data_IF_312895599007
#
_entry.id   IF_312895599007
#
_cell.length_a   1.000
_cell.length_b   1.000
_cell.length_c   1.000
_cell.angle_alpha   90.00
_cell.angle_beta   90.00
_cell.angle_gamma   90.00
#
_symmetry.space_group_name_H-M   'P 1'
#
loop_
_entity.id
_entity.type
_entity.pdbx_description
1 polymer ?
#
# COMPACT_ATOMS: atom_id res chain seq x y z
N UNK A 1 -10.39 3.77 -10.10
CA UNK A 1 -11.12 2.15 -9.23
C UNK A 1 -12.13 2.21 -8.55
N UNK A 2 -13.27 1.02 -9.16
CA UNK A 2 -14.32 1.09 -7.86
C UNK A 2 -14.39 -0.70 -8.29
N UNK A 3 -13.88 -1.48 -7.57
CA UNK A 3 -13.74 -2.96 -7.96
C UNK A 3 -14.90 -3.62 -7.50
N UNK A 4 -15.84 -2.93 -5.99
CA UNK A 4 -16.55 -4.00 -5.08
C UNK A 4 -16.06 -5.17 -4.47
N UNK A 5 -14.27 -5.26 -4.34
CA UNK A 5 -13.84 -6.28 -3.69
C UNK A 5 -13.36 -5.42 -2.41
N UNK A 6 -14.01 -5.52 -1.19
CA UNK A 6 -13.40 -5.36 0.24
C UNK A 6 -12.43 -5.56 0.95
N UNK A 7 -12.14 -5.23 1.75
CA UNK A 7 -11.35 -5.92 3.12
C UNK A 7 -12.17 -6.55 3.76
N UNK A 8 -11.63 -6.45 5.41
CA UNK A 8 -11.82 -7.98 6.13
C UNK A 8 -13.14 -7.07 6.86
N UNK A 9 -14.64 -7.75 7.05
CA UNK A 9 -15.78 -6.83 7.54
C UNK A 9 -16.39 -7.80 7.99
N UNK A 10 -15.89 -8.52 9.30
CA UNK A 10 -16.93 -9.94 9.92
C UNK A 10 -17.85 -9.09 11.01
N UNK A 11 -18.68 -8.09 10.61
CA UNK A 11 -19.99 -7.59 11.24
C UNK A 11 -20.71 -8.03 10.25
N UNK A 12 -20.61 -7.99 8.92
CA UNK A 12 -21.76 -7.98 7.40
C UNK A 12 -21.91 -9.38 7.37
N UNK A 13 -23.45 -9.40 6.77
CA UNK A 13 -23.94 -10.95 6.58
C UNK A 13 -22.67 -11.72 5.36
N UNK A 14 -21.98 -10.63 4.32
CA UNK A 14 -21.22 -11.03 3.20
C UNK A 14 -19.82 -10.87 3.56
N UNK A 15 -19.57 -10.55 4.40
CA UNK A 15 -17.63 -10.30 5.37
C UNK A 15 -17.70 -11.94 6.06
N UNK A 16 -19.29 -12.39 6.31
CA UNK A 16 -19.26 -13.92 7.52
C UNK A 16 -19.24 -14.60 5.83
N UNK A 17 -19.92 -14.45 4.71
CA UNK A 17 -19.66 -15.49 3.49
C UNK A 17 -18.21 -15.61 2.87
N UNK A 18 -17.41 -14.36 3.16
CA UNK A 18 -16.23 -14.00 2.78
C UNK A 18 -15.12 -15.19 3.65
N UNK A 19 -15.65 -14.88 4.89
CA UNK A 19 -14.45 -15.62 5.91
C UNK A 19 -14.91 -16.88 5.62
N UNK A 20 -15.99 -17.85 5.59
CA UNK A 20 -16.39 -19.16 5.46
C UNK A 20 -15.91 -19.98 4.31
N UNK A 21 -15.67 -19.21 3.50
CA UNK A 21 -14.81 -19.32 1.92
C UNK A 21 -13.53 -19.29 2.47
N UNK A 22 -12.65 -19.14 3.07
CA UNK A 22 -11.36 -19.05 3.56
C UNK A 22 -10.58 -17.43 2.42
N UNK A 23 -11.75 -17.01 2.35
CA UNK A 23 -10.76 -15.71 1.50
C UNK A 23 -9.70 -14.48 2.38
N UNK A 24 -10.19 -14.58 4.02
CA UNK A 24 -9.09 -13.96 4.98
C UNK A 24 -7.90 -14.94 4.95
N UNK A 25 -7.94 -15.99 4.03
CA UNK A 25 -6.81 -17.31 4.43
C UNK A 25 -5.49 -16.64 3.68
N UNK A 26 -4.44 -16.60 4.16
CA UNK A 26 -3.04 -16.08 3.97
C UNK A 26 -2.10 -16.93 3.56
N UNK A 27 -2.55 -18.03 2.61
CA UNK A 27 -2.34 -19.18 2.43
C UNK A 27 -2.56 -19.77 1.14
N UNK A 28 -1.80 -20.50 0.34
CA UNK A 28 -1.93 -21.08 -1.13
C UNK A 28 -1.09 -19.81 -2.06
N UNK A 29 -1.21 -20.07 -3.25
CA UNK A 29 -0.71 -19.23 -4.49
C UNK A 29 -1.47 -17.75 -4.82
N UNK A 30 -0.88 -17.25 -5.11
CA UNK A 30 -1.71 -15.62 -5.79
C UNK A 30 -2.82 -16.37 -6.44
N UNK A 31 -2.99 -17.02 -7.35
CA UNK A 31 -3.58 -18.11 -8.15
C UNK A 31 -5.01 -17.96 -7.51
N UNK A 32 -4.51 -18.91 -6.29
CA UNK A 32 -6.02 -19.75 -5.55
C UNK A 32 -6.19 -18.53 -4.76
N UNK A 33 -5.71 -17.74 -4.55
CA UNK A 33 -6.30 -16.57 -3.22
C UNK A 33 -7.15 -15.95 -4.71
N UNK A 34 -6.82 -15.74 -5.93
CA UNK A 34 -8.13 -14.76 -6.27
C UNK A 34 -8.78 -15.60 -6.72
N UNK A 35 -8.87 -17.19 -6.94
CA UNK A 35 -10.34 -17.80 -7.44
C UNK A 35 -10.69 -18.37 -6.50
N UNK A 36 -10.75 -17.99 -5.54
CA UNK A 36 -11.57 -17.83 -3.60
C UNK A 36 -12.16 -16.00 -3.68
N UNK A 37 -11.27 -15.52 -4.18
CA UNK A 37 -12.02 -14.26 -3.99
C UNK A 37 -13.08 -13.89 -4.99
N UNK A 38 -12.75 -14.28 -6.27
CA UNK A 38 -13.83 -14.49 -7.01
C UNK A 38 -15.17 -15.21 -6.66
N UNK A 39 -14.88 -16.51 -6.07
CA UNK A 39 -16.17 -16.99 -5.99
C UNK A 39 -16.99 -17.06 -4.55
N UNK A 40 -17.25 -15.43 -4.11
CA UNK A 40 -18.16 -15.00 -3.03
C UNK A 40 -18.27 -13.36 -4.21
N UNK A 41 -19.70 -12.88 -3.40
CA UNK A 41 -20.36 -11.93 -4.27
C UNK A 41 -19.49 -10.45 -3.89
N UNK A 42 -19.14 -9.72 -4.61
CA UNK A 42 -19.10 -7.90 -3.99
C UNK A 42 -19.97 -7.31 -3.41
N UNK A 43 -19.19 -6.58 -2.58
CA UNK A 43 -19.80 -5.47 -1.68
C UNK A 43 -20.66 -4.57 -2.33
N UNK A 44 -20.05 -4.01 -3.53
CA UNK A 44 -21.13 -3.20 -4.54
C UNK A 44 -20.73 -3.89 -6.11
N UNK A 45 -21.33 -3.21 -7.03
CA UNK A 45 -21.45 -3.67 -8.27
C UNK A 45 -19.94 -2.46 -8.84
N UNK A 46 -19.43 -2.71 -9.64
CA UNK A 46 -18.05 -2.08 -10.42
C UNK A 46 -18.60 -1.18 -10.63
N UNK A 47 -17.74 -0.10 -10.57
CA UNK A 47 -17.95 1.41 -10.80
C UNK A 47 -18.56 2.29 -9.62
N UNK A 48 -19.70 1.46 -9.22
CA UNK A 48 -20.50 2.13 -8.01
C UNK A 48 -20.07 3.09 -6.92
N UNK A 49 -18.86 2.52 -6.27
CA UNK A 49 -18.40 3.17 -5.17
C UNK A 49 -17.20 2.59 -5.33
N UNK A 50 -15.89 3.57 -4.58
CA UNK A 50 -14.94 3.15 -4.24
C UNK A 50 -14.82 2.73 -2.37
N UNK A 51 -13.67 1.60 -3.14
CA UNK A 51 -14.14 0.88 -1.97
C UNK A 51 -12.48 0.20 -1.26
N UNK A 52 -12.37 0.17 -0.31
CA UNK A 52 -10.55 -0.51 0.12
C UNK A 52 -10.60 -1.69 0.38
N UNK A 53 -9.74 -2.53 -0.04
CA UNK A 53 -9.98 -3.70 -0.57
C UNK A 53 -8.83 -4.82 -0.83
N UNK A 54 -9.30 -6.40 -1.25
CA UNK A 54 -7.93 -6.78 -2.00
C UNK A 54 -8.33 -6.54 -3.72
N UNK A 55 -8.35 -6.05 -4.63
CA UNK A 55 -8.12 -5.99 -5.62
C UNK A 55 -6.85 -5.34 -6.47
N UNK A 56 -6.12 -5.08 -5.75
CA UNK A 56 -4.17 -5.21 -5.62
C UNK A 56 -4.28 -7.08 -5.91
N UNK A 57 -4.53 -7.34 -5.44
CA UNK A 57 -4.07 -8.69 -5.24
C UNK A 57 -4.76 -9.55 -6.68
N UNK A 58 -6.20 -9.39 -7.02
CA UNK A 58 -6.81 -9.55 -8.57
C UNK A 58 -5.58 -9.20 -9.25
N UNK A 59 -5.23 -7.84 -9.53
CA UNK A 59 -4.60 -7.14 -10.31
C UNK A 59 -2.84 -7.62 -10.43
N UNK A 60 -2.07 -8.03 -9.90
CA UNK A 60 -1.41 -8.94 -9.27
C UNK A 60 -0.85 -9.96 -10.09
N UNK A 61 -2.24 -10.87 -9.93
CA UNK A 61 -2.50 -11.94 -10.63
C UNK A 61 -2.91 -11.33 -12.49
N UNK A 62 -4.00 -10.41 -13.09
CA UNK A 62 -3.18 -9.78 -14.47
C UNK A 62 -2.22 -9.99 -14.32
N UNK A 63 -1.41 -9.69 -14.19
CA UNK A 63 0.62 -9.00 -13.82
C UNK A 63 0.46 -10.24 -14.74
N UNK A 64 0.88 -11.48 -13.64
CA UNK A 64 1.14 -12.86 -13.26
C UNK A 64 1.03 -13.36 -14.91
N UNK A 65 -0.24 -13.34 -14.94
CA UNK A 65 -1.07 -14.47 -16.33
C UNK A 65 -0.64 -13.50 -17.99
N UNK A 66 -0.62 -11.92 -17.88
CA UNK A 66 0.14 -11.71 -18.79
C UNK A 66 1.42 -11.39 -19.18
N UNK A 67 2.50 -11.26 -17.77
CA UNK A 67 3.67 -11.73 -18.01
C UNK A 67 4.49 -12.89 -18.17
N UNK A 68 3.53 -13.96 -17.90
CA UNK A 68 3.74 -15.40 -17.94
C UNK A 68 4.99 -15.81 -16.89
N UNK A 69 4.63 -15.15 -15.56
CA UNK A 69 6.08 -14.89 -14.57
C UNK A 69 5.21 -14.95 -13.65
N UNK A 70 5.66 -15.58 -12.03
CA UNK A 70 5.12 -15.32 -10.88
C UNK A 70 5.97 -13.67 -10.95
N UNK A 71 4.63 -13.11 -9.78
CA UNK A 71 4.65 -11.56 -9.43
C UNK A 71 5.56 -11.09 -8.74
N UNK A 72 6.02 -11.76 -8.32
CA UNK A 72 7.47 -11.90 -6.98
C UNK A 72 8.57 -11.55 -8.28
N UNK A 73 8.86 -12.49 -9.32
CA UNK A 73 9.99 -12.52 -10.38
C UNK A 73 9.24 -11.29 -11.32
N UNK A 74 8.34 -11.12 -11.14
CA UNK A 74 7.90 -9.78 -12.03
C UNK A 74 8.26 -8.45 -11.71
N UNK A 75 8.22 -8.00 -10.32
CA UNK A 75 8.43 -7.12 -9.22
C UNK A 75 9.97 -6.82 -9.64
N UNK A 76 10.59 -8.38 -9.31
CA UNK A 76 11.72 -8.33 -8.94
C UNK A 76 13.05 -7.75 -10.17
N UNK A 77 12.68 -8.04 -11.65
CA UNK A 77 12.96 -8.08 -13.47
C UNK A 77 12.58 -6.77 -13.34
N UNK A 78 11.43 -5.86 -13.03
CA UNK A 78 10.90 -4.81 -14.24
C UNK A 78 11.29 -3.81 -12.91
N UNK A 79 11.05 -3.44 -11.65
CA UNK A 79 11.26 -2.72 -10.57
C UNK A 79 12.06 -2.30 -9.93
N UNK A 80 12.42 -4.13 -8.97
CA UNK A 80 13.44 -3.40 -8.06
C UNK A 80 15.07 -3.68 -8.33
N UNK A 81 14.86 -4.63 -9.55
CA UNK A 81 16.91 -4.67 -10.18
C UNK A 81 17.14 -3.31 -10.49
N UNK A 82 16.10 -2.67 -11.70
CA UNK A 82 16.46 -1.61 -12.20
C UNK A 82 16.69 -0.54 -11.59
N UNK A 83 15.81 -0.44 -10.47
CA UNK A 83 16.18 0.82 -9.78
C UNK A 83 17.15 0.42 -8.22
N UNK A 84 17.66 -0.75 -8.39
CA UNK A 84 18.53 -1.08 -7.33
C UNK A 84 18.10 -0.93 -5.79
N UNK A 85 17.07 -1.62 -6.16
CA UNK A 85 16.61 -1.68 -4.84
C UNK A 85 16.53 -3.35 -4.07
N UNK A 86 17.73 -3.45 -4.03
CA UNK A 86 18.59 -4.75 -3.52
C UNK A 86 17.71 -5.58 -2.34
N UNK A 87 16.79 -4.45 -1.15
CA UNK A 87 17.09 -4.74 0.14
C UNK A 87 15.24 -5.06 0.17
N UNK A 88 14.52 -5.06 -1.30
CA UNK A 88 13.08 -5.15 -1.31
C UNK A 88 12.64 -6.63 -2.30
N UNK A 89 11.57 -7.50 -1.32
CA UNK A 89 11.42 -8.41 -1.68
C UNK A 89 10.06 -8.68 -0.64
N UNK A 90 8.96 -10.06 -1.51
CA UNK A 90 8.16 -10.62 -0.41
C UNK A 90 9.19 -10.97 0.37
N UNK A 91 8.28 -10.90 1.88
CA UNK A 91 9.43 -11.44 3.05
C UNK A 91 9.51 -13.28 2.59
N UNK A 92 10.30 -13.60 2.96
CA UNK A 92 11.25 -15.12 3.05
C UNK A 92 10.27 -15.93 3.79
N UNK A 93 9.87 -17.35 3.28
CA UNK A 93 9.10 -18.47 4.51
C UNK A 93 10.65 -18.58 5.15
N UNK A 94 11.34 -18.37 5.63
CA UNK A 94 12.54 -18.21 6.55
C UNK A 94 12.80 -17.49 7.50
N UNK A 95 13.70 -18.43 8.38
CA UNK A 95 13.68 -17.48 9.84
C UNK A 95 14.94 -16.31 9.62
N UNK A 96 15.55 -16.94 8.44
CA UNK A 96 16.51 -15.17 7.84
C UNK A 96 15.41 -14.47 8.35
N UNK A 97 15.92 -13.64 9.71
CA UNK A 97 14.77 -12.23 9.85
C UNK A 97 16.37 -11.32 10.26
N UNK A 98 17.46 -11.52 9.66
CA UNK A 98 18.22 -10.48 10.09
C UNK A 98 18.04 -9.09 9.42
N UNK A 99 18.37 -7.87 9.77
CA UNK A 99 17.82 -6.72 9.30
C UNK A 99 16.50 -6.11 9.00
N UNK A 100 15.81 -7.13 9.57
CA UNK A 100 14.03 -6.96 9.62
C UNK A 100 13.78 -6.27 11.02
N UNK A 101 13.44 -5.20 11.23
CA UNK A 101 12.74 -4.60 11.90
C UNK A 101 11.75 -4.66 12.79
N UNK A 102 12.23 -4.78 14.50
CA UNK A 102 11.13 -5.52 15.71
C UNK A 102 9.65 -4.80 15.06
N UNK A 103 8.54 -5.44 15.18
CA UNK A 103 7.27 -4.76 15.65
C UNK A 103 6.66 -4.61 16.53
N UNK A 104 6.40 -3.44 16.74
CA UNK A 104 5.57 -3.21 18.19
C UNK A 104 4.17 -3.08 18.50
N UNK A 105 3.89 -2.86 19.39
CA UNK A 105 2.42 -2.07 19.83
C UNK A 105 2.40 -1.81 21.28
N UNK A 106 1.28 -0.48 21.81
CA UNK A 106 1.30 -0.10 23.33
C UNK A 106 -0.09 -0.90 23.64
N UNK A 107 0.58 -1.06 25.13
CA UNK A 107 -0.76 -1.56 26.05
C UNK A 107 -1.67 0.00 26.71
N UNK A 108 -2.64 -0.75 27.86
CA UNK A 108 -3.29 0.75 28.36
C UNK A 108 -2.36 1.46 28.81
N UNK A 109 -1.31 1.32 29.50
CA UNK A 109 -0.22 1.56 30.18
C UNK A 109 0.71 2.78 29.55
N UNK A 110 0.43 2.82 27.93
CA UNK A 110 1.12 3.48 27.52
C UNK A 110 2.79 2.25 26.66
N UNK A 111 2.79 1.88 27.76
CA UNK A 111 4.21 0.59 27.31
C UNK A 111 4.74 -0.06 26.15
N UNK A 112 5.51 -0.35 24.96
CA UNK A 112 5.87 -1.10 24.38
C UNK A 112 6.05 -2.67 24.21
N UNK A 113 4.45 -2.82 23.98
CA UNK A 113 4.66 -4.57 23.56
C UNK A 113 5.84 -4.68 22.27
N UNK A 114 6.05 -6.00 22.35
CA UNK A 114 6.55 -6.60 21.24
C UNK A 114 5.21 -7.35 20.69
N UNK A 115 5.40 -7.03 19.02
CA UNK A 115 4.20 -7.72 18.09
C UNK A 115 5.30 -9.20 17.44
N UNK A 116 4.75 -10.69 17.62
CA UNK A 116 5.26 -11.59 17.06
C UNK A 116 5.28 -11.19 15.49
N UNK A 117 6.57 -11.21 14.74
CA UNK A 117 6.28 -10.87 13.15
C UNK A 117 5.71 -12.01 12.68
N UNK A 118 4.66 -11.82 11.91
CA UNK A 118 3.79 -13.19 10.97
C UNK A 118 4.84 -13.85 10.53
N UNK A 119 4.53 -15.33 11.28
CA UNK A 119 5.84 -16.12 9.95
C UNK A 119 4.98 -16.09 8.86
N UNK A 120 5.70 -16.06 7.97
CA UNK A 120 5.15 -16.58 6.40
C UNK A 120 5.20 -17.97 6.41
N UNK A 121 4.23 -18.65 7.16
CA UNK A 121 4.11 -20.11 7.10
C UNK A 121 4.12 -20.70 5.36
N UNK A 122 3.59 -19.62 4.76
CA UNK A 122 2.76 -20.06 3.70
C UNK A 122 3.91 -19.95 2.09
N UNK A 123 4.93 -20.93 1.60
CA UNK A 123 5.58 -20.71 0.40
C UNK A 123 4.37 -19.98 -0.52
N UNK A 124 4.90 -18.88 -1.32
CA UNK A 124 4.21 -18.30 -2.12
C UNK A 124 2.85 -17.60 -2.13
N UNK A 125 3.63 -16.90 -0.48
CA UNK A 125 2.50 -15.30 -0.59
C UNK A 125 3.20 -13.97 -0.67
N UNK A 126 2.38 -14.08 -2.02
CA UNK A 126 2.98 -13.15 -3.01
C UNK A 126 1.87 -12.17 -3.29
N UNK A 127 1.17 -11.30 -1.94
CA UNK A 127 -0.07 -10.87 -2.66
C UNK A 127 0.41 -9.22 -3.49
N UNK A 128 -0.60 -8.65 -3.64
CA UNK A 128 -0.41 -7.85 -4.72
C UNK A 128 -0.44 -6.48 -3.25
N UNK A 129 -1.51 -6.07 -2.79
CA UNK A 129 -1.69 -5.20 -1.69
C UNK A 129 -0.51 -5.13 -0.92
N UNK A 130 -0.04 -6.42 -0.38
CA UNK A 130 1.22 -6.54 1.01
C UNK A 130 2.60 -7.28 0.59
N UNK A 131 2.69 -7.49 1.79
CA UNK A 131 3.81 -8.75 1.83
C UNK A 131 5.01 -8.05 1.81
N UNK A 132 5.38 -7.27 0.91
CA UNK A 132 7.18 -6.40 1.13
C UNK A 132 7.69 -6.38 1.89
N UNK A 133 8.78 -6.72 2.18
CA UNK A 133 9.66 -5.43 3.12
C UNK A 133 10.84 -5.00 2.05
N UNK A 134 11.28 -4.02 3.16
CA UNK A 134 11.69 -3.10 2.03
C UNK A 134 12.79 -2.14 3.05
N UNK A 135 13.22 -1.04 2.26
CA UNK A 135 14.07 0.03 3.39
C UNK A 135 13.71 1.29 2.83
N UNK A 136 13.99 2.39 3.94
CA UNK A 136 14.11 3.39 3.63
C UNK A 136 14.65 3.68 2.19
N UNK A 137 15.99 3.38 2.29
CA UNK A 137 16.54 3.81 0.78
C UNK A 137 16.15 3.08 -0.12
N UNK A 138 15.76 2.01 0.27
CA UNK A 138 14.96 1.49 -1.43
C UNK A 138 13.64 2.02 -1.73
N UNK A 139 12.89 2.09 -0.85
CA UNK A 139 11.05 2.62 -1.12
C UNK A 139 11.80 4.20 -1.29
N UNK A 140 12.83 4.96 -1.29
CA UNK A 140 12.47 6.20 -1.70
C UNK A 140 13.63 6.16 -3.29
N UNK A 141 13.94 5.15 -3.60
CA UNK A 141 14.31 5.21 -4.94
C UNK A 141 12.90 4.85 -6.08
N UNK A 142 11.96 4.28 -5.25
CA UNK A 142 10.91 4.11 -6.08
C UNK A 142 10.06 5.36 -6.40
N UNK A 143 9.86 6.29 -4.95
CA UNK A 143 9.04 7.33 -4.67
C UNK A 143 9.69 8.68 -5.75
N UNK A 144 11.11 8.72 -5.64
CA UNK A 144 11.80 9.75 -6.92
C UNK A 144 11.95 8.85 -8.41
N UNK A 145 11.34 8.07 -8.59
CA UNK A 145 11.42 7.62 -9.61
C UNK A 145 10.05 8.15 -10.37
N UNK A 146 9.12 8.15 -9.44
CA UNK A 146 7.70 8.66 -9.53
C UNK A 146 7.71 10.20 -9.72
N UNK A 147 8.62 10.55 -8.63
CA UNK A 147 8.28 12.18 -8.72
C UNK A 147 9.39 12.97 -10.06
N UNK A 148 10.25 11.98 -10.75
CA UNK A 148 11.04 12.75 -11.86
C UNK A 148 10.37 11.90 -13.12
N UNK A 149 8.71 11.79 -12.93
CA UNK A 149 8.21 11.44 -14.56
C UNK A 149 8.44 10.06 -14.86
N UNK A 150 8.81 8.89 -13.90
CA UNK A 150 8.77 7.96 -14.15
C UNK A 150 10.42 7.37 -14.62
N UNK A 151 11.22 8.19 -14.10
CA UNK A 151 12.89 7.29 -14.13
C UNK A 151 13.55 7.92 -12.95
N UNK A 152 14.38 7.06 -12.44
CA UNK A 152 16.00 6.94 -11.63
C UNK A 152 17.15 6.74 -11.81
N UNK A 153 18.14 7.85 -11.84
CA UNK A 153 19.82 7.30 -11.83
C UNK A 153 19.44 6.76 -13.51
N UNK A 154 18.76 7.49 -14.39
CA UNK A 154 19.18 7.17 -15.76
C UNK A 154 18.55 6.43 -16.29
N UNK A 155 17.67 5.07 -15.62
CA UNK A 155 16.61 4.03 -15.56
C UNK A 155 16.17 4.46 -15.71
N UNK A 156 14.73 4.40 -17.13
CA UNK A 156 13.26 4.54 -17.06
C UNK A 156 12.67 3.45 -17.13
N UNK A 157 11.71 3.41 -16.08
CA UNK A 157 10.66 2.35 -15.68
C UNK A 157 9.08 2.69 -16.37
N UNK A 158 8.74 3.59 -16.45
CA UNK A 158 7.31 4.39 -17.00
C UNK A 158 7.85 5.36 -17.43
N UNK A 159 6.35 5.59 -18.42
CA UNK A 159 6.61 7.04 -19.68
C UNK A 159 6.44 7.91 -18.64
N UNK A 160 6.56 9.48 -18.82
CA UNK A 160 5.81 10.37 -18.25
C UNK A 160 4.27 10.59 -18.01
N UNK A 161 3.79 10.42 -19.06
CA UNK A 161 2.40 9.95 -19.30
C UNK A 161 2.03 9.14 -18.55
N UNK A 162 2.74 7.67 -18.30
CA UNK A 162 2.08 6.71 -17.40
C UNK A 162 1.68 7.05 -16.14
N UNK A 163 3.02 7.74 -15.54
CA UNK A 163 3.44 8.04 -13.89
C UNK A 163 1.62 9.21 -13.55
N UNK A 164 1.90 10.55 -15.33
CA UNK A 164 0.76 11.33 -15.07
C UNK A 164 -0.53 10.90 -14.33
N UNK A 165 -1.02 9.81 -15.35
CA UNK A 165 -2.50 9.10 -15.71
C UNK A 165 -2.38 8.02 -14.09
N UNK A 166 -1.26 8.03 -13.12
CA UNK A 166 -0.56 7.58 -11.78
C UNK A 166 -1.01 8.44 -11.04
N UNK A 167 -0.97 9.72 -11.15
CA UNK A 167 -1.45 10.41 -10.01
C UNK A 167 -2.28 11.62 -10.73
N UNK A 168 -2.99 11.44 -11.54
CA UNK A 168 -4.28 12.27 -11.65
C UNK A 168 -5.70 11.49 -11.27
N UNK A 169 -6.20 11.48 -10.37
CA UNK A 169 -7.37 11.31 -9.64
C UNK A 169 -8.47 10.95 -10.42
N UNK A 170 -8.48 9.79 -11.02
CA UNK A 170 -9.94 9.45 -11.60
C UNK A 170 -10.93 8.74 -10.92
N UNK A 171 -11.07 9.02 -9.52
CA UNK A 171 -12.29 9.42 -8.07
C UNK A 171 -11.73 10.37 -7.59
N UNK A 172 -12.95 11.57 -7.23
CA UNK A 172 -12.76 12.21 -7.49
C UNK A 172 -13.14 13.10 -5.72
N UNK A 173 -13.94 11.87 -4.95
CA UNK A 173 -14.77 11.78 -4.15
C UNK A 173 -15.34 10.62 -3.29
N UNK A 174 -15.52 10.34 -2.00
CA UNK A 174 -15.42 9.48 -1.24
C UNK A 174 -14.36 8.30 -1.27
N UNK A 175 -13.02 8.10 -1.63
CA UNK A 175 -11.98 7.82 -0.83
C UNK A 175 -11.82 7.83 0.05
N UNK A 176 -11.55 6.63 1.44
CA UNK A 176 -11.57 7.16 2.23
C UNK A 176 -12.18 7.67 3.59
N UNK A 177 -13.62 8.55 2.96
CA UNK A 177 -14.80 8.78 3.91
C UNK A 177 -14.78 8.29 5.14
N UNK A 178 -14.99 6.77 5.17
CA UNK A 178 -15.30 6.22 6.32
C UNK A 178 -14.31 5.76 7.29
N UNK A 179 -12.59 6.18 7.00
CA UNK A 179 -11.85 6.32 8.04
C UNK A 179 -11.85 7.85 8.14
N UNK A 180 -12.84 8.63 7.97
CA UNK A 180 -12.76 9.96 8.01
C UNK A 180 -11.89 10.93 7.58
N UNK A 181 -11.09 10.96 6.63
CA UNK A 181 -10.66 11.36 5.85
C UNK A 181 -10.91 12.33 4.20
N UNK A 182 -11.50 13.23 4.07
CA UNK A 182 -12.29 14.07 3.23
C UNK A 182 -10.92 14.44 2.30
N UNK A 183 -11.12 15.44 1.43
CA UNK A 183 -10.50 15.65 -0.12
C UNK A 183 -9.21 15.11 -0.52
N UNK A 184 -9.45 13.47 -0.40
CA UNK A 184 -9.03 13.09 -1.39
C UNK A 184 -9.67 12.34 -2.31
N UNK A 185 -8.79 11.95 -3.56
CA UNK A 185 -9.20 11.43 -4.73
C UNK A 185 -7.83 9.69 -4.67
N UNK A 186 -8.62 8.99 -6.02
CA UNK A 186 -7.97 8.42 -6.20
C UNK A 186 -7.37 8.26 -7.24
N UNK A 187 -5.66 7.59 -7.67
CA UNK A 187 -5.14 7.57 -8.51
C UNK A 187 -5.36 6.25 -8.98
N UNK A 188 -3.70 5.52 -10.11
CA UNK A 188 -3.75 3.93 -10.12
C UNK A 188 -2.69 3.36 -9.08
N UNK A 189 -3.40 2.90 -8.29
CA UNK A 189 -3.00 2.64 -7.24
C UNK A 189 -2.15 3.38 -5.91
N UNK A 190 -2.32 4.98 -6.17
CA UNK A 190 -2.27 6.09 -5.13
C UNK A 190 -3.64 7.07 -4.60
N UNK A 191 -3.50 7.18 -3.40
CA UNK A 191 -4.03 8.43 -2.95
C UNK A 191 -3.60 9.89 -4.12
N UNK A 192 -4.60 10.37 -4.50
CA UNK A 192 -4.30 11.82 -4.97
C UNK A 192 -4.81 13.24 -3.78
N UNK A 193 -4.29 13.97 -3.19
CA UNK A 193 -4.72 15.23 -2.88
C UNK A 193 -5.61 15.90 -3.76
N UNK A 194 -6.85 15.81 -3.84
CA UNK A 194 -7.61 17.05 -4.51
C UNK A 194 -8.56 18.25 -3.88
N UNK A 195 -8.17 18.49 -2.55
CA UNK A 195 -8.61 19.38 -1.67
C UNK A 195 -8.09 19.45 -0.88
N UNK A 196 -6.72 20.22 -0.26
CA UNK A 196 -5.80 20.40 0.48
C UNK A 196 -6.49 20.87 1.60
N UNK A 197 -7.38 21.90 1.80
CA UNK A 197 -7.99 22.70 2.70
C UNK A 197 -8.98 21.70 3.43
N UNK A 198 -9.67 20.43 2.76
CA UNK A 198 -10.32 19.77 3.38
C UNK A 198 -9.64 18.50 4.30
N UNK A 199 -8.25 18.43 3.78
CA UNK A 199 -7.40 17.15 4.19
C UNK A 199 -7.35 17.13 5.80
N UNK A 200 -7.00 16.34 6.52
CA UNK A 200 -6.72 16.47 7.91
C UNK A 200 -5.22 16.25 7.91
N UNK A 201 -4.48 16.31 6.64
CA UNK A 201 -3.27 16.21 6.66
C UNK A 201 -2.44 17.34 6.11
N UNK A 202 -1.10 17.89 6.44
CA UNK A 202 -0.42 18.78 5.89
C UNK A 202 -0.08 18.29 4.00
N UNK A 203 -1.18 18.74 3.28
CA UNK A 203 -0.82 18.60 1.88
C UNK A 203 -0.56 18.96 0.73
N UNK A 204 -0.64 19.31 -0.37
CA UNK A 204 -0.95 20.68 -1.18
C UNK A 204 -1.91 19.73 -2.27
N UNK A 205 -2.76 20.12 -2.87
CA UNK A 205 -3.57 19.99 -4.47
C UNK A 205 -2.62 19.31 -5.46
N UNK A 206 -2.57 17.84 -5.78
CA UNK A 206 -2.24 17.53 -6.68
C UNK A 206 -0.87 16.60 -5.98
N UNK A 207 -0.36 16.49 -4.28
CA UNK A 207 0.36 15.56 -3.77
C UNK A 207 -0.15 14.19 -4.00
N UNK A 208 0.71 13.49 -3.93
CA UNK A 208 0.37 12.32 -4.09
C UNK A 208 1.16 11.07 -3.06
N UNK A 209 -0.04 10.04 -2.65
CA UNK A 209 0.42 9.30 -1.24
C UNK A 209 0.11 7.85 -1.43
N UNK A 210 0.77 7.00 -0.52
CA UNK A 210 -0.02 5.80 0.01
C UNK A 210 0.56 5.40 1.52
N UNK A 211 -0.09 4.53 2.14
CA UNK A 211 0.39 4.22 3.48
C UNK A 211 0.57 2.65 3.87
N UNK A 212 1.24 2.42 4.61
CA UNK A 212 0.59 0.81 5.29
C UNK A 212 0.22 0.59 6.74
N UNK A 213 -0.25 -0.28 6.94
CA UNK A 213 -0.71 -0.67 7.96
C UNK A 213 0.16 -0.87 9.37
N UNK A 214 1.28 -0.92 9.05
CA UNK A 214 2.30 -0.68 10.28
C UNK A 214 3.17 1.02 10.18
N UNK A 215 2.67 1.74 10.15
CA UNK A 215 2.65 3.14 10.21
C UNK A 215 3.67 3.47 9.23
N UNK A 216 3.66 2.38 7.93
CA UNK A 216 4.68 3.46 7.13
C UNK A 216 3.92 4.41 6.18
N UNK A 217 5.00 5.25 5.68
CA UNK A 217 4.07 6.16 4.67
C UNK A 217 5.17 7.08 3.41
N UNK A 218 4.73 6.61 2.17
CA UNK A 218 5.61 7.64 1.53
C UNK A 218 4.88 8.43 0.63
N UNK A 219 4.93 10.03 0.37
CA UNK A 219 4.93 10.97 -0.15
C UNK A 219 5.20 11.71 -1.30
N UNK A 220 4.92 12.29 -2.28
CA UNK A 220 5.53 13.11 -3.04
C UNK A 220 4.38 14.45 -3.74
N UNK A 221 5.55 15.92 -3.12
CA UNK A 221 4.84 17.10 -3.72
C UNK A 221 5.51 17.45 -4.44
N UNK A 222 4.48 17.10 -5.96
CA UNK A 222 5.47 17.96 -7.36
C UNK A 222 6.02 19.73 -6.89
N UNK A 223 4.61 20.37 -6.34
CA UNK A 223 4.30 21.47 -5.75
C UNK A 223 5.56 21.88 -5.54
N UNK A 224 5.90 21.49 -4.29
CA UNK A 224 7.10 21.42 -3.15
C UNK A 224 8.38 20.99 -3.50
N UNK A 225 8.50 20.21 -4.28
CA UNK A 225 9.96 19.75 -5.08
C UNK A 225 10.23 18.69 -3.82
N UNK A 226 8.97 18.37 -2.92
CA UNK A 226 9.60 17.37 -2.20
C UNK A 226 8.99 15.55 -2.09
N UNK A 227 9.93 15.10 -1.49
CA UNK A 227 9.76 13.22 -1.50
C UNK A 227 9.83 13.10 -0.06
N UNK A 228 8.83 12.12 0.61
CA UNK A 228 9.67 12.03 1.75
C UNK A 228 9.00 10.28 1.72
N UNK A 229 9.90 9.32 2.85
CA UNK A 229 10.00 8.08 3.44
C UNK A 229 9.66 8.27 4.73
N UNK A 230 8.46 7.54 5.21
CA UNK A 230 9.03 7.57 6.87
C UNK A 230 8.39 5.69 7.05
N UNK A 231 9.46 5.07 7.42
CA UNK A 231 8.80 3.54 7.77
C UNK A 231 9.41 3.50 9.07
N UNK A 232 7.95 3.26 10.49
CA UNK A 232 7.86 2.50 11.41
C UNK A 232 7.40 1.36 11.26
N UNK A 233 7.41 0.44 12.41
CA UNK A 233 7.10 -0.90 12.54
C UNK A 233 6.35 -0.29 14.14
N UNK A 234 4.85 0.16 13.91
CA UNK A 234 3.93 0.00 14.99
C UNK A 234 1.96 -0.32 14.32
N UNK A 235 2.12 -1.81 14.86
CA UNK A 235 1.26 -2.22 14.46
C UNK A 235 -0.02 -1.46 15.31
N UNK A 236 -1.58 -1.16 14.66
CA UNK A 236 -2.14 -0.41 15.22
C UNK A 236 -3.17 -0.84 16.43
N UNK A 237 -3.77 -0.39 17.73
CA UNK A 237 -4.46 -1.42 18.58
C UNK A 237 -5.23 -0.25 19.40
N UNK A 238 -6.02 -0.44 19.97
CA UNK A 238 -6.93 0.39 20.94
C UNK A 238 -5.90 1.59 21.64
N UNK A 239 -5.05 1.22 22.03
CA UNK A 239 -3.82 1.73 22.71
C UNK A 239 -2.88 2.30 22.00
N UNK A 240 -2.98 1.89 20.76
CA UNK A 240 -1.53 1.97 19.63
C UNK A 240 -2.28 3.00 18.62
N UNK A 241 -2.94 3.87 18.14
CA UNK A 241 -3.28 4.60 17.26
C UNK A 241 -2.19 4.58 15.94
N UNK A 242 -2.96 4.60 14.91
CA UNK A 242 -2.27 4.79 13.73
C UNK A 242 -1.39 5.89 14.08
N UNK A 243 -0.11 6.65 14.15
CA UNK A 243 0.69 7.35 14.26
C UNK A 243 0.89 8.50 13.75
N UNK A 244 -0.18 9.55 14.15
CA UNK A 244 -0.32 11.14 13.36
C UNK A 244 1.28 11.95 13.43
N UNK A 245 2.11 11.16 13.87
CA UNK A 245 3.42 11.42 13.47
C UNK A 245 4.44 11.69 12.36
N UNK A 246 3.96 9.90 11.65
CA UNK A 246 4.09 9.93 10.25
C UNK A 246 3.93 11.04 9.12
N UNK A 247 2.35 11.76 9.24
CA UNK A 247 2.14 12.71 8.56
C UNK A 247 2.78 14.52 9.21
N UNK A 248 3.33 14.34 10.51
CA UNK A 248 3.88 15.74 11.00
C UNK A 248 5.40 15.84 10.09
N UNK A 249 5.94 14.37 9.49
CA UNK A 249 6.68 14.44 8.76
C UNK A 249 6.62 15.44 7.29
N UNK A 250 5.74 15.25 6.96
CA UNK A 250 5.28 16.41 5.43
C UNK A 250 5.70 17.97 5.98
N UNK A 251 4.77 17.76 7.65
CA UNK A 251 4.88 19.31 8.19
C UNK A 251 6.22 19.74 8.30
N UNK A 252 7.02 19.32 8.74
CA UNK A 252 8.52 19.74 9.28
C UNK A 252 9.31 19.92 7.66
N UNK A 253 8.60 18.92 6.57
CA UNK A 253 9.70 18.90 5.73
C UNK A 253 9.18 20.61 4.59
N UNK A 254 7.90 20.74 4.77
CA UNK A 254 7.14 21.74 4.09
C UNK A 254 7.60 23.35 4.93
N UNK A 255 7.66 23.37 6.35
CA UNK A 255 7.79 24.36 6.87
C UNK A 255 9.64 24.81 7.64
N UNK A 256 9.99 23.50 7.87
CA UNK A 256 11.51 23.22 8.17
C UNK A 256 12.49 23.65 7.56
N UNK A 257 12.35 24.35 6.29
CA UNK A 257 13.41 24.98 5.25
C UNK A 257 13.81 26.52 5.56
#
# INVERSE_FOLDING_TARGET
FQSGIGAKDEDSDLGRVWASNDIYAGSGSLGDRVVRLLSAPLYEQPGERWRYGWSADVLARVVEVAANKPFDEFLRDQIFLPLGMEHTSFLPPTDRREGIAAMYTQNADGELGLVPMPASDAPFWTPGGSGLVSTAGDYLRFALMLWNDGAYDGTRILSASTVREMTTAHITEGVLVEEGIDGLGWGYGLAVVVDADASPMIDEDGDFFWSGYYATTFFVSPKKGVVGVVLAQNQPSEHSPIPYPVFLAQSFAYFGS
#
